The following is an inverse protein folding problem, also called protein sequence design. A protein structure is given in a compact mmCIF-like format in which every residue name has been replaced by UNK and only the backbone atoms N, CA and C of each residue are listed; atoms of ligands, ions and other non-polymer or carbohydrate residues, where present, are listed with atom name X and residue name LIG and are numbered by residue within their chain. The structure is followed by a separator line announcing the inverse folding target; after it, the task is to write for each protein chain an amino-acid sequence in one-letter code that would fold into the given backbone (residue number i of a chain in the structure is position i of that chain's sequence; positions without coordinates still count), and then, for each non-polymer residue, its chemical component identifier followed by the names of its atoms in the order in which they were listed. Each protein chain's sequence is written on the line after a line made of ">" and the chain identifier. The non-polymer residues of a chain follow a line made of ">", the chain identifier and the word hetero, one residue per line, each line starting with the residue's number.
data_IF_302754701794
#
_entry.id   IF_302754701794
#
_cell.length_a   1.000
_cell.length_b   1.000
_cell.length_c   1.000
_cell.angle_alpha   90.00
_cell.angle_beta   90.00
_cell.angle_gamma   90.00
#
_symmetry.space_group_name_H-M   'P 1'
#
loop_
_entity.id
_entity.type
_entity.pdbx_description
1 polymer ?
#
# COMPACT_ATOMS: atom_id res chain seq x y z
N UNK A 1 -17.44 -18.83 29.61
CA UNK A 1 -17.97 -18.09 28.92
C UNK A 1 -16.73 -16.72 28.83
N UNK A 2 -15.89 -16.99 27.95
CA UNK A 2 -14.98 -15.72 27.52
C UNK A 2 -16.02 -14.89 26.93
N UNK A 3 -15.62 -13.61 27.66
CA UNK A 3 -16.47 -11.99 27.14
C UNK A 3 -15.38 -11.84 25.59
N UNK A 4 -15.62 -12.22 24.60
CA UNK A 4 -15.34 -12.25 23.43
C UNK A 4 -15.32 -10.36 23.09
N UNK A 5 -14.74 -9.29 23.57
CA UNK A 5 -14.66 -8.10 23.09
C UNK A 5 -13.95 -8.07 21.74
N UNK A 6 -14.62 -6.87 21.14
CA UNK A 6 -13.86 -6.75 19.00
C UNK A 6 -12.92 -6.70 19.84
N UNK A 7 -11.93 -7.37 18.90
CA UNK A 7 -10.58 -7.43 18.94
C UNK A 7 -10.55 -5.78 18.67
N UNK A 8 -8.66 -5.55 19.35
CA UNK A 8 -8.79 -4.11 19.25
C UNK A 8 -8.64 -3.60 17.66
N UNK A 9 -8.65 -4.32 16.67
CA UNK A 9 -8.27 -4.08 15.12
C UNK A 9 -9.24 -3.41 14.54
N UNK A 10 -10.66 -3.67 14.71
CA UNK A 10 -11.87 -4.05 14.71
C UNK A 10 -12.41 -2.16 14.98
N UNK A 11 -11.75 -2.12 16.00
CA UNK A 11 -12.03 -1.06 16.56
C UNK A 11 -11.51 0.32 16.18
N UNK A 12 -10.50 0.21 15.59
CA UNK A 12 -9.64 1.03 15.07
C UNK A 12 -10.48 1.08 13.17
N UNK A 13 -11.09 0.29 12.68
CA UNK A 13 -12.14 0.50 11.58
C UNK A 13 -13.39 1.07 12.11
N UNK A 14 -13.87 0.69 12.93
CA UNK A 14 -15.20 1.80 13.86
C UNK A 14 -15.06 3.14 13.77
N UNK A 15 -14.15 3.49 14.15
CA UNK A 15 -13.36 4.70 14.69
C UNK A 15 -12.77 4.76 13.42
N UNK A 16 -12.86 5.01 12.39
CA UNK A 16 -12.07 4.73 10.93
C UNK A 16 -13.20 5.93 10.25
N UNK A 17 -14.12 4.74 9.82
CA UNK A 17 -15.73 5.36 9.45
C UNK A 17 -16.84 6.06 10.18
N UNK A 18 -16.55 5.90 11.89
CA UNK A 18 -16.75 7.41 12.17
C UNK A 18 -16.43 8.63 11.71
N UNK A 19 -15.10 8.35 11.68
CA UNK A 19 -14.53 9.98 11.47
C UNK A 19 -14.77 10.10 9.94
N UNK A 20 -15.00 9.07 8.70
CA UNK A 20 -15.25 9.84 7.87
C UNK A 20 -16.85 10.17 7.33
N UNK A 21 -17.68 9.43 8.32
CA UNK A 21 -19.19 10.00 8.39
C UNK A 21 -19.30 11.90 8.85
N UNK A 22 -18.54 11.71 9.83
CA UNK A 22 -18.48 13.01 10.51
C UNK A 22 -18.03 13.55 9.94
N UNK A 23 -16.61 13.63 8.76
CA UNK A 23 -16.15 14.45 7.84
C UNK A 23 -17.14 14.80 7.15
N UNK A 24 -17.91 14.11 6.35
CA UNK A 24 -18.86 13.45 5.02
C UNK A 24 -19.92 14.82 5.60
N UNK A 25 -20.44 14.84 6.58
CA UNK A 25 -22.01 15.92 7.62
C UNK A 25 -21.62 17.35 6.66
N UNK A 26 -22.34 17.79 6.52
CA UNK A 26 -22.23 19.44 6.02
C UNK A 26 -21.72 19.88 7.56
N UNK A 27 -21.50 21.24 7.67
CA UNK A 27 -21.03 22.26 8.33
C UNK A 27 -22.27 22.54 9.38
N UNK A 28 -23.50 22.22 8.93
CA UNK A 28 -24.61 22.61 10.19
C UNK A 28 -25.11 21.12 10.79
N UNK A 29 -24.50 20.24 10.23
CA UNK A 29 -25.47 18.33 11.03
C UNK A 29 -24.34 18.80 12.16
N UNK A 30 -22.72 18.71 11.59
CA UNK A 30 -21.56 18.42 12.33
C UNK A 30 -22.03 18.49 13.75
N UNK A 31 -21.94 19.55 14.24
CA UNK A 31 -22.82 20.65 15.98
C UNK A 31 -23.80 19.91 16.28
N UNK A 32 -25.07 19.70 15.62
CA UNK A 32 -25.93 18.94 16.04
C UNK A 32 -26.09 17.59 16.27
N UNK A 33 -25.09 16.35 15.72
CA UNK A 33 -24.89 15.13 15.87
C UNK A 33 -24.08 15.44 17.00
N UNK A 34 -22.83 15.97 16.98
CA UNK A 34 -21.77 15.54 17.85
C UNK A 34 -20.97 16.27 19.43
N UNK A 35 -22.26 17.03 19.36
CA UNK A 35 -22.52 17.81 20.31
C UNK A 35 -23.39 17.51 21.74
N UNK A 36 -22.86 16.96 22.60
CA UNK A 36 -24.06 16.41 23.72
C UNK A 36 -25.16 17.36 24.05
N UNK A 37 -25.26 18.35 23.94
CA UNK A 37 -25.94 19.86 24.64
C UNK A 37 -27.22 19.79 23.77
N UNK A 38 -27.22 19.20 22.43
CA UNK A 38 -27.70 19.40 21.39
C UNK A 38 -28.56 17.98 20.76
N UNK A 39 -28.77 17.10 22.00
CA UNK A 39 -28.60 16.07 21.51
C UNK A 39 -30.50 15.58 21.63
N UNK A 40 -31.47 16.33 22.59
CA UNK A 40 -32.56 16.55 22.77
C UNK A 40 -32.98 17.79 21.52
N UNK A 41 -32.59 18.42 20.96
CA UNK A 41 -33.11 19.05 19.47
C UNK A 41 -33.15 18.35 18.81
N UNK A 42 -32.04 17.26 18.32
CA UNK A 42 -31.32 16.83 17.14
C UNK A 42 -33.04 15.45 17.13
N UNK A 43 -32.84 14.70 18.49
CA UNK A 43 -34.01 14.03 18.57
C UNK A 43 -35.54 14.82 17.95
N UNK A 44 -35.78 15.95 18.71
CA UNK A 44 -37.41 16.35 18.59
C UNK A 44 -37.32 16.43 16.39
N UNK A 45 -36.43 17.23 16.09
CA UNK A 45 -36.19 17.16 14.82
C UNK A 45 -36.47 15.98 13.62
N UNK A 46 -36.56 15.05 14.32
CA UNK A 46 -36.47 13.79 13.47
C UNK A 46 -35.68 13.94 11.69
N UNK A 47 -34.19 14.61 12.32
CA UNK A 47 -33.61 14.62 10.95
C UNK A 47 -33.08 13.84 10.48
N UNK A 48 -33.27 13.65 9.24
CA UNK A 48 -32.30 12.62 7.90
C UNK A 48 -31.31 13.33 7.20
N UNK A 49 -30.25 12.08 6.97
CA UNK A 49 -28.94 12.29 6.14
C UNK A 49 -29.58 12.40 4.46
N UNK A 50 -28.76 12.74 3.56
CA UNK A 50 -29.37 13.08 2.55
C UNK A 50 -29.25 11.70 1.56
N UNK A 51 -29.44 10.55 2.35
CA UNK A 51 -29.42 9.55 1.96
C UNK A 51 -30.93 8.77 2.88
N UNK A 52 -31.37 9.42 3.19
CA UNK A 52 -32.87 9.45 4.08
C UNK A 52 -32.54 8.84 5.42
N UNK A 53 -31.40 8.36 5.72
CA UNK A 53 -30.94 7.72 6.98
C UNK A 53 -31.43 9.11 8.36
N UNK A 54 -32.17 8.31 9.09
CA UNK A 54 -32.22 9.47 10.32
C UNK A 54 -30.89 9.73 10.99
N UNK A 55 -30.75 11.21 11.51
CA UNK A 55 -29.30 11.59 12.54
C UNK A 55 -29.82 11.25 14.10
N UNK A 56 -28.69 10.43 14.53
CA UNK A 56 -29.00 10.36 16.04
C UNK A 56 -27.93 11.02 16.48
N UNK A 57 -28.00 11.51 17.92
CA UNK A 57 -27.00 11.94 18.68
C UNK A 57 -25.33 10.49 18.22
N UNK A 58 -24.41 11.17 18.14
CA UNK A 58 -23.02 10.41 18.45
C UNK A 58 -22.05 10.93 19.46
N UNK A 59 -21.22 10.36 20.15
CA UNK A 59 -19.83 10.69 20.08
C UNK A 59 -18.68 11.18 19.17
N UNK A 60 -18.42 12.28 19.52
CA UNK A 60 -17.14 12.98 18.77
C UNK A 60 -16.45 11.59 18.41
N UNK A 61 -15.84 11.20 17.35
CA UNK A 61 -15.13 9.59 17.10
C UNK A 61 -13.57 10.17 17.51
N UNK A 62 -12.87 11.35 17.47
CA UNK A 62 -11.73 11.83 17.18
C UNK A 62 -10.94 11.69 16.16
N UNK A 63 -9.85 11.77 16.22
CA UNK A 63 -8.95 11.73 15.23
C UNK A 63 -7.85 9.79 14.90
N UNK A 64 -8.39 9.35 14.07
CA UNK A 64 -7.65 8.14 13.97
C UNK A 64 -6.12 8.59 13.62
N UNK A 65 -5.42 7.08 13.92
CA UNK A 65 -4.09 7.33 14.35
C UNK A 65 -3.69 7.07 13.12
N UNK A 66 -2.62 7.75 12.61
CA UNK A 66 -1.78 7.04 11.15
C UNK A 66 -0.98 6.01 11.51
N UNK A 67 -0.35 5.75 12.53
CA UNK A 67 0.54 4.41 12.94
C UNK A 67 0.12 3.14 13.20
N UNK A 68 -1.47 3.28 13.94
CA UNK A 68 -2.27 2.47 14.39
C UNK A 68 -3.39 1.85 12.45
N UNK A 69 -3.20 2.86 11.95
CA UNK A 69 -3.75 2.80 10.47
C UNK A 69 -2.78 1.74 9.66
N UNK A 70 -1.74 2.47 9.76
CA UNK A 70 -0.59 1.55 8.80
C UNK A 70 -0.22 0.19 9.86
N UNK A 71 -0.78 -0.16 11.08
CA UNK A 71 -0.92 -1.49 11.47
C UNK A 71 -2.23 -2.37 11.33
N UNK A 72 -3.39 -1.61 11.24
CA UNK A 72 -4.20 -1.89 10.92
C UNK A 72 -4.37 -2.66 9.65
N UNK A 73 -3.97 -1.82 8.35
CA UNK A 73 -3.88 -2.13 6.67
C UNK A 73 -2.56 -3.42 6.93
N UNK A 74 -1.86 -3.64 7.12
CA UNK A 74 -0.69 -4.78 7.48
C UNK A 74 -1.48 -5.94 8.08
N UNK A 75 -2.26 -6.06 9.65
CA UNK A 75 -2.52 -6.89 10.11
C UNK A 75 -3.98 -7.42 8.97
N UNK A 76 -4.35 -6.95 7.85
CA UNK A 76 -5.62 -7.63 7.71
C UNK A 76 -5.06 -9.17 7.13
N UNK A 77 -6.17 -9.91 6.96
CA UNK A 77 -5.59 -11.57 6.66
C UNK A 77 -6.68 -12.09 5.66
N UNK A 78 -7.56 -11.16 5.61
CA UNK A 78 -8.73 -11.82 4.59
C UNK A 78 -9.10 -10.74 3.08
N UNK A 79 -9.17 -11.22 2.03
CA UNK A 79 -9.67 -10.64 0.61
C UNK A 79 -10.50 -9.25 0.77
N UNK A 80 -11.92 -9.95 2.14
CA UNK A 80 -12.95 -9.10 2.12
C UNK A 80 -12.46 -7.63 2.71
N UNK A 81 -11.93 -7.99 3.70
CA UNK A 81 -11.11 -6.82 4.52
C UNK A 81 -10.31 -5.69 3.28
N UNK A 82 -9.89 -6.10 2.56
CA UNK A 82 -9.15 -5.15 1.68
C UNK A 82 -10.00 -4.60 0.57
N UNK A 83 -11.49 -5.27 0.68
CA UNK A 83 -12.49 -4.80 -0.21
C UNK A 83 -12.95 -3.81 0.64
N UNK A 84 -13.46 -3.90 1.85
CA UNK A 84 -13.82 -3.54 2.79
C UNK A 84 -12.74 -1.90 3.20
N UNK A 85 -11.93 -2.36 3.26
CA UNK A 85 -10.69 -1.12 3.44
C UNK A 85 -11.17 -0.51 1.85
N UNK A 86 -10.52 -0.60 0.97
CA UNK A 86 -11.28 0.11 -0.28
C UNK A 86 -11.79 0.98 -0.47
N UNK A 87 -13.29 0.93 -0.27
CA UNK A 87 -14.40 1.68 0.36
C UNK A 87 -14.15 3.06 0.91
N UNK A 88 -13.18 2.31 2.35
CA UNK A 88 -12.89 3.38 3.15
C UNK A 88 -11.87 4.72 2.40
N UNK A 89 -11.11 4.11 1.95
CA UNK A 89 -9.91 5.18 1.08
C UNK A 89 -10.64 5.82 0.15
N UNK A 90 -11.65 5.32 -0.78
CA UNK A 90 -12.82 6.14 -1.71
C UNK A 90 -13.19 7.14 -1.21
N UNK A 91 -13.86 6.99 0.19
CA UNK A 91 -14.10 8.04 0.72
C UNK A 91 -13.51 9.05 1.49
N UNK A 92 -12.44 8.78 1.81
CA UNK A 92 -10.95 9.29 2.08
C UNK A 92 -10.23 10.01 1.20
N UNK A 93 -10.70 9.73 0.24
CA UNK A 93 -10.04 10.46 -1.17
C UNK A 93 -11.08 11.84 -1.69
N UNK A 94 -12.50 11.29 -1.61
CA UNK A 94 -13.83 12.60 -1.89
C UNK A 94 -13.22 13.64 -0.93
N UNK A 95 -13.33 12.90 0.73
CA UNK A 95 -13.19 13.89 1.37
C UNK A 95 -11.77 14.74 1.37
N UNK A 96 -10.36 14.41 0.71
CA UNK A 96 -9.17 15.01 0.74
C UNK A 96 -9.64 16.13 -0.43
N UNK A 97 -10.52 15.66 -1.70
CA UNK A 97 -10.91 16.40 -2.21
C UNK A 97 -11.66 17.46 -2.11
N UNK A 98 -12.74 17.32 -1.16
CA UNK A 98 -14.21 18.17 -0.77
C UNK A 98 -13.13 19.25 0.27
N UNK A 99 -11.93 19.00 0.86
CA UNK A 99 -11.39 19.90 1.57
C UNK A 99 -10.08 20.75 1.32
N UNK A 100 -9.98 20.83 -0.15
CA UNK A 100 -8.62 21.05 -0.48
C UNK A 100 -8.34 22.65 -0.43
N UNK A 101 -7.29 22.76 0.03
CA UNK A 101 -7.15 24.38 1.08
C UNK A 101 -7.60 24.94 2.36
N UNK A 102 -8.28 23.28 2.82
CA UNK A 102 -8.59 23.48 4.63
C UNK A 102 -7.56 22.39 5.14
N UNK A 103 -6.70 22.43 5.57
CA UNK A 103 -6.12 21.48 7.10
C UNK A 103 -6.21 20.39 6.07
N UNK A 104 -5.05 19.88 5.24
CA UNK A 104 -4.72 18.55 4.37
C UNK A 104 -5.35 17.56 5.15
N UNK A 105 -6.21 16.89 4.92
CA UNK A 105 -6.55 15.40 5.39
C UNK A 105 -5.39 14.19 4.93
N UNK A 106 -4.44 14.48 5.88
CA UNK A 106 -3.02 13.60 5.27
C UNK A 106 -3.19 12.29 5.68
N UNK A 107 -4.05 11.53 5.31
CA UNK A 107 -4.10 9.84 5.99
C UNK A 107 -3.40 9.25 4.49
N UNK A 108 -3.66 10.01 3.35
CA UNK A 108 -3.56 8.85 2.16
C UNK A 108 -2.32 9.18 1.72
N UNK A 109 -1.23 8.86 2.30
CA UNK A 109 0.17 8.97 2.08
C UNK A 109 0.91 7.47 1.21
N UNK A 110 2.01 8.18 0.25
CA UNK A 110 2.22 7.06 -0.44
C UNK A 110 2.23 5.42 0.65
N UNK A 111 2.98 5.74 1.56
CA UNK A 111 3.31 4.40 2.34
C UNK A 111 2.40 3.48 2.80
N UNK A 112 1.03 4.61 2.73
CA UNK A 112 -0.16 3.55 3.13
C UNK A 112 -1.36 3.06 1.63
N UNK A 113 -0.51 4.22 0.44
CA UNK A 113 -1.52 3.29 -0.74
C UNK A 113 -0.03 1.98 -1.01
N UNK A 114 0.90 1.92 -0.98
CA UNK A 114 1.93 0.83 -0.59
C UNK A 114 1.47 -0.12 0.19
N UNK A 115 1.13 -0.02 1.30
CA UNK A 115 0.61 -1.15 2.11
C UNK A 115 -0.46 -1.50 1.62
N UNK A 116 -1.45 -0.53 1.23
CA UNK A 116 -2.81 -1.57 0.64
C UNK A 116 -2.40 -2.28 -1.08
N UNK A 117 -1.34 -1.65 -1.05
CA UNK A 117 -1.55 -2.66 -2.99
C UNK A 117 -0.65 -3.72 -2.54
N UNK A 118 0.45 -4.27 -1.08
CA UNK A 118 1.42 -5.31 -0.95
C UNK A 118 0.63 -5.74 -0.19
N UNK A 119 -0.40 -5.92 0.49
CA UNK A 119 -1.47 -6.30 1.41
C UNK A 119 -2.38 -7.09 0.10
N UNK A 120 -3.00 -6.01 -0.64
CA UNK A 120 -3.41 -7.05 -1.83
C UNK A 120 -3.18 -8.05 -2.82
N UNK A 121 -1.75 -7.86 -2.98
CA UNK A 121 -0.82 -8.44 -3.92
C UNK A 121 -0.38 -9.94 -2.61
N UNK A 122 0.01 -9.91 -1.44
CA UNK A 122 0.00 -10.83 -0.79
C UNK A 122 -0.93 -12.01 -0.57
N UNK A 123 -2.39 -11.22 -0.53
CA UNK A 123 -3.66 -12.14 -0.42
C UNK A 123 -4.14 -12.55 -1.85
N UNK A 124 -4.33 -11.75 -2.77
CA UNK A 124 -4.83 -12.22 -4.09
C UNK A 124 -4.39 -11.13 -5.37
N UNK A 125 -3.90 -11.74 -6.15
CA UNK A 125 -3.33 -11.04 -7.84
C UNK A 125 -4.32 -10.30 -7.92
N UNK A 126 -5.39 -10.80 -8.31
CA UNK A 126 -6.60 -10.44 -9.01
C UNK A 126 -7.04 -9.17 -7.97
N UNK A 127 -7.50 -9.37 -6.93
CA UNK A 127 -7.45 -8.32 -6.15
C UNK A 127 -6.47 -7.20 -5.87
N UNK A 128 -5.19 -7.17 -6.13
CA UNK A 128 -4.25 -6.25 -6.43
C UNK A 128 -4.72 -5.68 -7.93
N UNK A 129 -4.73 -6.47 -8.60
CA UNK A 129 -4.77 -5.73 -10.09
C UNK A 129 -5.93 -4.71 -9.57
N UNK A 130 -7.46 -5.24 -9.67
CA UNK A 130 -8.39 -4.35 -8.81
C UNK A 130 -8.09 -2.81 -8.44
N UNK A 131 -7.20 -2.97 -7.60
CA UNK A 131 -7.09 -2.10 -6.74
C UNK A 131 -6.31 -0.94 -7.43
N UNK A 132 -5.51 -1.74 -7.90
CA UNK A 132 -4.32 -0.72 -9.01
C UNK A 132 -5.16 0.03 -9.75
N UNK A 133 -6.44 -0.34 -10.64
CA UNK A 133 -7.02 -0.14 -11.67
C UNK A 133 -8.01 0.75 -10.60
N UNK A 134 -8.59 0.68 -9.61
CA UNK A 134 -9.18 1.23 -8.58
C UNK A 134 -8.35 3.13 -8.37
N UNK A 135 -6.80 2.42 -8.01
CA UNK A 135 -6.18 3.79 -7.63
C UNK A 135 -5.76 4.40 -9.08
N UNK A 136 -5.91 4.16 -10.24
CA UNK A 136 -5.46 4.96 -11.33
C UNK A 136 -6.66 5.86 -12.01
N UNK A 137 -8.11 5.53 -11.24
CA UNK A 137 -9.52 6.04 -11.77
C UNK A 137 -10.09 7.29 -10.24
N UNK A 138 -9.07 7.16 -9.21
CA UNK A 138 -9.40 8.15 -8.45
C UNK A 138 -9.60 9.86 -7.90
N UNK A 139 -9.22 10.22 -9.79
CA UNK A 139 -9.35 11.83 -10.01
C UNK A 139 -8.05 11.57 -10.86
N UNK A 140 -8.16 12.43 -12.39
CA UNK A 140 -6.86 13.06 -12.33
C UNK A 140 -6.05 13.92 -11.89
N UNK A 141 -7.05 15.07 -10.68
CA UNK A 141 -6.94 16.02 -10.24
C UNK A 141 -6.27 16.31 -9.22
N UNK A 142 -5.81 14.79 -8.76
CA UNK A 142 -5.49 14.51 -7.13
C UNK A 142 -4.56 13.59 -7.75
N UNK A 143 -3.42 13.64 -8.21
CA UNK A 143 -2.80 12.67 -8.74
C UNK A 143 -2.33 12.30 -6.95
N UNK A 144 -2.36 10.15 -7.06
CA UNK A 144 -1.85 9.65 -5.81
C UNK A 144 -0.39 8.74 -6.53
N UNK A 145 -0.07 9.27 -7.55
CA UNK A 145 1.14 8.67 -8.04
C UNK A 145 2.11 9.39 -7.70
N UNK A 146 3.18 9.22 -6.93
CA UNK A 146 4.52 9.86 -6.74
C UNK A 146 5.50 8.52 -6.82
N UNK A 147 6.99 8.65 -6.84
CA UNK A 147 8.01 7.85 -6.85
C UNK A 147 7.45 6.93 -6.00
N UNK A 148 7.75 6.80 -5.09
CA UNK A 148 7.07 5.73 -3.92
C UNK A 148 6.28 4.62 -4.94
N UNK A 149 5.34 5.17 -4.65
CA UNK A 149 4.13 4.51 -5.29
C UNK A 149 4.00 3.54 -6.78
N UNK A 150 5.16 4.71 -7.55
CA UNK A 150 5.60 3.67 -9.09
C UNK A 150 6.29 2.38 -8.30
N UNK A 151 7.52 3.01 -7.23
CA UNK A 151 8.55 1.93 -7.23
C UNK A 151 7.78 0.95 -6.36
N UNK A 152 6.60 0.48 -5.84
CA UNK A 152 5.83 -0.42 -5.47
C UNK A 152 5.22 -1.06 -6.43
N UNK A 153 4.42 -0.72 -7.19
CA UNK A 153 4.05 -0.92 -8.27
C UNK A 153 5.11 -1.37 -9.30
N UNK A 154 5.91 -1.22 -9.51
CA UNK A 154 7.32 -2.02 -10.06
C UNK A 154 7.80 -3.19 -9.49
N UNK A 155 8.03 -2.87 -8.09
CA UNK A 155 8.52 -4.15 -7.42
C UNK A 155 7.30 -4.98 -7.36
N UNK A 156 5.68 -4.98 -7.22
CA UNK A 156 4.65 -6.11 -7.18
C UNK A 156 5.00 -6.99 -8.75
N UNK A 157 4.77 -5.75 -10.27
CA UNK A 157 4.96 -6.25 -11.19
C UNK A 157 6.00 -7.20 -11.30
N UNK A 158 7.47 -7.05 -10.57
CA UNK A 158 8.36 -8.06 -10.66
C UNK A 158 8.06 -9.42 -10.06
N UNK A 159 7.10 -9.17 -8.86
CA UNK A 159 6.92 -10.23 -8.14
C UNK A 159 5.87 -11.43 -9.02
N UNK A 160 5.02 -10.54 -9.68
CA UNK A 160 4.24 -11.01 -10.84
C UNK A 160 4.65 -11.87 -12.15
N UNK A 161 6.09 -11.14 -12.59
CA UNK A 161 7.15 -12.04 -13.15
C UNK A 161 7.62 -13.32 -12.55
N UNK A 162 7.80 -12.90 -10.98
CA UNK A 162 8.77 -14.53 -10.80
C UNK A 162 7.36 -14.91 -10.37
N UNK A 163 6.41 -15.28 -9.91
CA UNK A 163 5.46 -16.03 -9.83
C UNK A 163 4.31 -16.83 -10.52
N UNK A 164 4.32 -15.90 -11.52
CA UNK A 164 3.37 -15.83 -12.59
C UNK A 164 3.54 -15.22 -13.67
N UNK A 165 5.12 -15.99 -14.50
CA UNK A 165 5.29 -15.12 -15.80
C UNK A 165 4.40 -15.22 -16.96
N UNK A 166 3.63 -16.50 -17.13
CA UNK A 166 1.98 -16.59 -17.73
C UNK A 166 1.30 -15.08 -18.34
N UNK A 167 1.11 -14.32 -17.07
CA UNK A 167 0.25 -13.15 -16.56
C UNK A 167 0.96 -12.22 -17.24
N UNK A 168 2.07 -11.89 -17.06
CA UNK A 168 3.27 -10.74 -17.40
C UNK A 168 4.36 -10.93 -17.90
N UNK A 169 4.69 -10.44 -19.48
CA UNK A 169 5.95 -10.44 -19.58
C UNK A 169 7.15 -9.14 -19.42
N UNK A 170 8.16 -9.53 -19.86
CA UNK A 170 9.25 -8.29 -19.37
C UNK A 170 8.85 -7.13 -19.83
N UNK A 171 8.61 -7.63 -21.56
CA UNK A 171 8.09 -6.34 -22.70
C UNK A 171 6.96 -5.87 -21.37
N UNK A 172 5.96 -6.32 -21.07
CA UNK A 172 4.44 -5.54 -20.63
C UNK A 172 4.64 -5.16 -19.59
N UNK A 173 5.68 -5.28 -18.26
CA UNK A 173 6.64 -4.79 -17.35
C UNK A 173 6.56 -3.75 -17.68
N UNK A 174 7.28 -3.03 -18.68
CA UNK A 174 8.01 -2.35 -19.04
C UNK A 174 7.15 -1.25 -19.60
N UNK A 175 6.00 -1.89 -20.64
CA UNK A 175 5.79 -0.81 -21.16
C UNK A 175 4.64 -0.23 -20.02
N UNK A 176 4.06 -0.91 -19.21
CA UNK A 176 3.57 -1.23 -17.89
C UNK A 176 3.90 -0.12 -17.34
N UNK A 177 5.33 0.09 -16.77
CA UNK A 177 6.07 1.30 -15.82
C UNK A 177 6.26 2.18 -16.65
N UNK A 178 6.23 2.08 -17.86
CA UNK A 178 6.65 3.81 -18.45
C UNK A 178 5.24 4.70 -18.39
N UNK A 179 4.19 4.11 -18.41
CA UNK A 179 2.70 4.92 -17.77
C UNK A 179 2.95 5.92 -16.57
N UNK A 180 3.49 4.35 -15.50
CA UNK A 180 3.71 4.92 -14.36
C UNK A 180 4.80 6.08 -13.94
N UNK A 181 6.05 6.27 -14.37
CA UNK A 181 7.13 6.64 -14.55
C UNK A 181 6.56 8.13 -15.16
N UNK A 182 5.86 7.82 -15.97
CA UNK A 182 5.55 9.05 -16.49
C UNK A 182 4.36 10.06 -15.39
N UNK A 183 3.41 9.51 -15.22
CA UNK A 183 2.45 9.73 -14.18
C UNK A 183 3.23 10.31 -12.84
N UNK A 184 4.00 9.84 -12.55
CA UNK A 184 5.03 10.38 -11.12
C UNK A 184 5.85 11.50 -11.63
N UNK A 185 6.06 11.52 -12.73
CA UNK A 185 7.47 12.51 -13.25
C UNK A 185 8.56 11.47 -12.67
N UNK A 186 8.91 10.56 -12.34
CA UNK A 186 10.03 9.32 -11.90
C UNK A 186 10.79 9.81 -13.49
N UNK A 187 12.69 10.06 -12.37
CA UNK A 187 13.59 9.80 -13.25
C UNK A 187 14.59 8.04 -13.11
N UNK A 188 14.50 7.23 -13.62
CA UNK A 188 14.66 6.11 -13.61
C UNK A 188 16.13 6.24 -13.45
N UNK A 189 17.08 6.72 -13.64
CA UNK A 189 18.34 6.97 -12.97
C UNK A 189 18.89 7.13 -12.18
N UNK A 190 17.72 7.90 -11.12
CA UNK A 190 17.76 8.16 -9.49
C UNK A 190 17.35 7.27 -8.39
N UNK A 191 16.50 6.55 -8.97
CA UNK A 191 15.75 5.73 -7.96
C UNK A 191 16.17 4.19 -7.96
N UNK A 192 16.92 3.92 -6.85
CA UNK A 192 17.04 3.17 -6.33
C UNK A 192 16.32 1.91 -6.16
N UNK A 193 15.24 1.98 -5.77
CA UNK A 193 14.22 0.53 -5.69
C UNK A 193 13.36 0.53 -7.14
N UNK A 194 13.36 1.27 -7.89
CA UNK A 194 12.61 1.35 -9.14
C UNK A 194 14.37 0.30 -10.03
N UNK A 195 15.48 0.72 -9.80
CA UNK A 195 16.29 -0.38 -11.10
C UNK A 195 16.16 -1.51 -10.15
N UNK A 196 16.05 -1.46 -9.23
CA UNK A 196 16.17 -2.95 -7.86
C UNK A 196 15.17 -3.91 -8.73
N UNK A 197 13.78 -3.10 -8.39
CA UNK A 197 12.65 -3.94 -8.92
C UNK A 197 12.86 -4.48 -10.61
N UNK A 198 13.22 -3.64 -11.27
CA UNK A 198 13.46 -3.57 -12.67
C UNK A 198 14.48 -4.91 -13.11
N UNK A 199 15.65 -4.50 -12.03
CA UNK A 199 16.79 -6.05 -12.16
C UNK A 199 16.09 -7.58 -11.70
N UNK A 200 14.70 -7.19 -10.68
CA UNK A 200 14.34 -8.47 -10.82
C UNK A 200 13.49 -8.87 -11.32
N UNK A 201 13.20 -8.51 -12.08
CA UNK A 201 11.81 -8.58 -13.44
C UNK A 201 12.95 -9.12 -14.63
N UNK A 202 13.80 -8.84 -14.91
CA UNK A 202 14.52 -8.97 -15.77
C UNK A 202 15.32 -10.50 -15.50
N UNK A 203 15.73 -10.75 -14.00
CA UNK A 203 16.39 -11.77 -13.89
C UNK A 203 15.68 -13.16 -13.53
N UNK A 204 14.19 -12.89 -13.44
CA UNK A 204 12.92 -13.85 -13.71
C UNK A 204 12.04 -13.93 -14.54
N UNK A 205 12.57 -13.34 -16.02
CA UNK A 205 12.72 -13.43 -17.44
C UNK A 205 14.00 -13.93 -17.95
N UNK A 206 14.73 -14.39 -17.51
CA UNK A 206 15.71 -14.82 -17.79
C UNK A 206 17.23 -13.81 -18.46
N UNK A 207 17.00 -12.67 -17.94
CA UNK A 207 17.96 -11.68 -18.50
C UNK A 207 18.68 -10.96 -17.64
N UNK A 208 19.57 -10.46 -17.70
CA UNK A 208 20.39 -8.81 -16.67
C UNK A 208 20.07 -7.93 -17.45
N UNK A 209 19.35 -7.09 -16.82
CA UNK A 209 19.13 -5.31 -16.94
C UNK A 209 20.57 -4.55 -16.84
N UNK A 210 20.80 -4.83 -18.11
CA UNK A 210 22.93 -3.75 -17.74
C UNK A 210 22.29 -2.25 -17.22
N UNK A 211 21.51 -1.69 -17.71
CA UNK A 211 21.07 -0.29 -17.83
C UNK A 211 20.58 -0.19 -16.26
N UNK A 212 19.56 -0.87 -15.90
CA UNK A 212 19.31 -1.04 -14.37
C UNK A 212 20.43 -1.28 -13.28
N UNK A 213 21.43 -2.34 -14.00
CA UNK A 213 22.48 -2.78 -12.93
C UNK A 213 23.66 -1.55 -12.99
N UNK A 214 23.36 -0.93 -13.98
CA UNK A 214 24.71 0.39 -13.77
C UNK A 214 24.39 0.81 -13.13
N UNK A 215 22.85 1.81 -13.17
CA UNK A 215 22.66 2.36 -12.36
C UNK A 215 22.31 2.41 -11.04
N UNK A 216 22.09 1.08 -10.58
CA UNK A 216 22.27 0.90 -8.99
C UNK A 216 23.46 1.11 -8.56
N UNK A 217 24.56 0.32 -9.48
CA UNK A 217 25.87 0.59 -9.25
C UNK A 217 26.41 1.98 -8.81
N UNK A 218 26.27 2.82 -9.85
CA UNK A 218 26.37 4.57 -9.49
C UNK A 218 25.48 5.25 -8.05
N UNK A 219 24.41 4.71 -8.17
CA UNK A 219 23.93 5.44 -7.29
C UNK A 219 23.97 4.59 -5.59
N UNK A 220 24.44 3.78 -5.37
CA UNK A 220 24.65 2.95 -4.28
C UNK A 220 26.27 3.03 -3.92
N UNK A 221 27.13 3.79 -4.45
CA UNK A 221 28.51 4.11 -4.50
C UNK A 221 28.68 5.40 -4.06
N UNK A 222 27.37 5.91 -4.09
CA UNK A 222 27.09 7.63 -3.67
C UNK A 222 26.20 7.83 -2.42
N UNK A 223 25.05 6.64 -2.67
CA UNK A 223 24.40 6.66 -1.32
C UNK A 223 24.11 5.21 -0.99
N UNK A 224 23.84 5.06 0.63
CA UNK A 224 23.29 3.89 0.96
C UNK A 224 22.28 4.17 1.82
N UNK A 225 20.98 3.66 2.24
CA UNK A 225 20.17 3.91 3.19
C UNK A 225 20.47 3.12 4.47
N UNK A 226 20.32 4.36 5.50
CA UNK A 226 20.61 4.36 6.89
C UNK A 226 18.92 4.34 8.27
N UNK A 227 19.67 3.31 8.72
CA UNK A 227 18.36 3.15 9.94
C UNK A 227 18.52 4.09 10.90
N UNK A 228 17.23 5.04 11.22
CA UNK A 228 17.69 6.53 12.02
C UNK A 228 17.32 5.63 13.27
N UNK A 229 17.76 5.88 14.38
CA UNK A 229 17.34 5.45 15.69
C UNK A 229 16.46 5.98 16.30
N UNK A 230 15.97 4.85 16.88
CA UNK A 230 14.55 4.90 17.38
C UNK A 230 13.10 5.64 16.13
N UNK A 231 13.47 5.20 14.88
CA UNK A 231 12.69 4.89 14.08
C UNK A 231 11.84 4.06 13.84
N UNK A 232 10.05 3.65 13.40
CA UNK A 232 9.96 2.33 13.71
C UNK A 232 10.21 1.54 12.06
N UNK A 233 9.77 0.50 12.40
CA UNK A 233 9.96 -0.52 11.28
C UNK A 233 9.74 -0.28 10.09
N UNK A 234 8.02 0.40 10.47
CA UNK A 234 7.09 0.97 8.98
C UNK A 234 8.26 1.59 7.84
N UNK A 235 8.76 2.74 8.48
CA UNK A 235 8.98 3.65 7.36
C UNK A 235 10.54 2.94 6.67
N UNK A 236 10.69 1.59 6.88
CA UNK A 236 11.71 1.01 6.02
C UNK A 236 11.29 -0.51 5.48
N UNK A 237 10.05 -0.94 5.48
CA UNK A 237 9.33 -2.23 5.00
C UNK A 237 9.55 -2.01 3.76
N UNK A 238 9.06 -0.81 2.75
CA UNK A 238 9.47 -0.47 1.30
C UNK A 238 9.98 -0.90 1.16
N UNK A 239 11.44 0.09 1.50
CA UNK A 239 13.06 -0.48 1.16
C UNK A 239 13.81 -1.88 1.12
N UNK A 240 13.56 -2.65 2.25
CA UNK A 240 13.75 -3.81 2.90
C UNK A 240 13.04 -4.84 1.93
N UNK A 241 11.64 -4.85 1.83
CA UNK A 241 11.20 -5.73 1.00
C UNK A 241 11.59 -5.83 -0.47
N UNK A 242 11.65 -4.57 -0.81
CA UNK A 242 12.55 -5.02 -2.46
C UNK A 242 14.12 -5.13 -2.56
N UNK A 243 14.69 -4.66 -1.15
CA UNK A 243 16.47 -4.98 -1.32
C UNK A 243 16.54 -6.73 -1.08
N UNK A 244 15.52 -7.31 -0.04
CA UNK A 244 15.02 -8.61 -0.17
C UNK A 244 14.99 -9.49 -1.02
N UNK A 245 13.93 -8.61 -1.75
CA UNK A 245 13.85 -9.67 -3.16
C UNK A 245 15.07 -9.41 -4.31
N UNK A 246 15.47 -8.56 -4.33
CA UNK A 246 16.39 -8.47 -5.37
C UNK A 246 18.27 -9.27 -4.22
N UNK A 247 17.97 -9.40 -3.14
CA UNK A 247 19.19 -10.30 -2.73
C UNK A 247 18.76 -12.04 -3.41
N UNK A 248 17.30 -12.40 -3.22
CA UNK A 248 17.02 -13.74 -3.43
C UNK A 248 17.09 -13.65 -5.08
N UNK A 249 16.41 -12.34 -6.10
CA UNK A 249 16.95 -12.54 -7.69
C UNK A 249 18.61 -12.82 -7.95
N UNK A 250 19.36 -12.55 -6.95
CA UNK A 250 20.92 -12.19 -7.34
C UNK A 250 21.35 -13.76 -7.12
N UNK A 251 20.73 -14.29 -6.29
CA UNK A 251 21.20 -16.18 -6.03
C UNK A 251 20.78 -17.02 -7.37
N UNK A 252 20.04 -16.54 -8.18
CA UNK A 252 19.58 -17.13 -8.91
C UNK A 252 20.36 -16.72 -10.46
N UNK A 253 20.79 -15.32 -10.59
CA UNK A 253 21.31 -14.70 -11.36
C UNK A 253 23.00 -15.00 -11.49
N UNK A 254 23.46 -14.91 -10.36
CA UNK A 254 25.09 -15.61 -9.91
C UNK A 254 25.84 -14.58 -10.65
N UNK A 255 25.72 -13.44 -11.04
CA UNK A 255 26.24 -11.95 -11.24
C UNK A 255 27.27 -11.70 -10.37
N UNK A 256 28.79 -11.54 -10.76
CA UNK A 256 29.09 -11.21 -9.75
C UNK A 256 29.51 -9.18 -9.38
N UNK A 257 29.10 -8.54 -9.95
CA UNK A 257 28.55 -6.86 -10.45
C UNK A 257 27.45 -6.75 -9.60
N UNK A 258 26.37 -7.78 -9.51
CA UNK A 258 25.02 -7.71 -8.73
C UNK A 258 25.09 -8.01 -7.29
N UNK A 259 26.67 -8.98 -7.30
CA UNK A 259 26.65 -9.62 -5.70
C UNK A 259 27.50 -8.05 -4.74
N UNK A 260 28.67 -7.77 -5.74
CA UNK A 260 29.47 -6.38 -5.16
C UNK A 260 28.17 -5.08 -4.56
N UNK A 261 26.98 -5.25 -5.20
CA UNK A 261 26.18 -4.01 -5.23
C UNK A 261 25.35 -4.22 -3.82
N UNK A 262 25.38 -5.79 -3.49
CA UNK A 262 24.41 -6.00 -2.67
C UNK A 262 25.17 -5.81 -1.18
N UNK A 263 26.63 -5.92 -0.92
CA UNK A 263 27.13 -6.46 -0.29
C UNK A 263 27.56 -5.11 0.25
N UNK A 264 26.93 -3.56 -0.20
CA UNK A 264 26.76 -2.64 0.10
C UNK A 264 25.69 -1.78 0.64
N UNK A 265 24.58 -3.24 0.92
CA UNK A 265 23.39 -2.77 1.74
C UNK A 265 23.34 -3.55 2.75
N UNK A 266 24.52 -4.34 3.26
CA UNK A 266 24.43 -5.80 3.98
C UNK A 266 23.87 -5.18 5.57
N UNK A 267 24.50 -3.89 5.75
CA UNK A 267 24.27 -2.79 6.77
C UNK A 267 23.14 -2.77 7.25
N UNK A 268 22.66 -2.26 5.93
CA UNK A 268 21.01 -1.58 6.07
C UNK A 268 20.13 -2.96 6.29
N UNK A 269 20.23 -4.09 5.57
CA UNK A 269 19.48 -5.01 5.82
C UNK A 269 19.05 -5.47 7.03
N UNK A 270 20.53 -5.96 7.97
CA UNK A 270 20.96 -5.70 8.90
C UNK A 270 20.30 -4.99 10.34
N UNK A 271 20.77 -4.23 9.73
CA UNK A 271 19.73 -2.87 11.02
C UNK A 271 18.28 -3.08 11.00
N UNK A 272 17.84 -3.10 9.92
CA UNK A 272 16.02 -3.29 9.62
C UNK A 272 15.74 -4.59 9.95
N UNK A 273 16.30 -5.39 9.82
CA UNK A 273 16.22 -6.77 10.67
C UNK A 273 16.18 -6.87 12.34
N UNK A 274 16.96 -5.81 12.63
CA UNK A 274 17.01 -5.89 14.44
C UNK A 274 15.85 -5.15 14.41
N UNK A 275 15.49 -4.07 14.08
CA UNK A 275 14.28 -3.45 14.49
C UNK A 275 12.48 -4.03 13.68
N UNK A 276 12.93 -4.76 13.28
CA UNK A 276 11.91 -5.46 12.52
C UNK A 276 10.74 -6.09 13.73
N UNK A 277 9.30 -6.05 14.10
CA UNK A 277 8.21 -6.05 14.58
C UNK A 277 7.37 -6.90 14.20
N UNK A 278 7.66 -7.03 12.89
CA UNK A 278 6.20 -7.20 12.31
C UNK A 278 6.78 -8.48 10.59
N UNK A 279 6.19 -9.12 9.88
CA UNK A 279 6.93 -9.54 8.99
C UNK A 279 6.92 -8.54 7.97
N UNK A 280 7.83 -8.28 7.01
CA UNK A 280 7.74 -7.97 5.79
C UNK A 280 6.54 -7.86 4.56
N UNK A 281 6.71 -6.55 3.48
CA UNK A 281 6.05 -7.13 2.77
C UNK A 281 6.35 -7.58 1.48
N UNK A 282 7.26 -8.19 1.46
CA UNK A 282 8.28 -9.33 0.60
C UNK A 282 7.98 -11.02 1.29
N UNK A 283 8.23 -10.85 2.82
CA UNK A 283 8.10 -12.19 3.44
C UNK A 283 6.60 -12.39 3.16
N UNK A 284 5.68 -11.91 3.81
CA UNK A 284 4.27 -11.68 3.48
C UNK A 284 3.91 -12.21 1.89
N UNK A 285 3.95 -11.92 0.75
CA UNK A 285 4.20 -12.50 -0.44
C UNK A 285 4.56 -13.78 -0.73
N UNK A 286 5.82 -14.32 0.05
CA UNK A 286 6.74 -15.19 0.07
C UNK A 286 5.52 -16.34 0.77
N UNK A 287 5.63 -15.98 1.84
CA UNK A 287 4.67 -16.96 2.61
C UNK A 287 2.81 -17.30 1.90
N UNK A 288 2.57 -16.22 0.97
CA UNK A 288 1.08 -16.38 0.10
C UNK A 288 1.75 -16.18 -1.21
N UNK A 289 2.29 -16.77 -2.02
CA UNK A 289 2.81 -16.66 -3.10
C UNK A 289 1.15 -16.35 -3.53
N UNK A 290 1.24 -15.21 -4.63
CA UNK A 290 -0.30 -15.08 -5.45
C UNK A 290 -0.39 -16.37 -6.63
N UNK A 291 -0.73 -17.52 -6.17
CA UNK A 291 -1.13 -18.58 -6.94
C UNK A 291 -1.76 -17.86 -8.07
N UNK A 292 -2.27 -18.91 -9.18
CA UNK A 292 -2.94 -18.96 -10.30
C UNK A 292 -4.13 -19.63 -9.25
N UNK A 293 -5.17 -18.96 -8.39
CA UNK A 293 -6.66 -19.37 -8.19
C UNK A 293 -6.84 -19.98 -9.74
N UNK A 294 -6.95 -21.69 -9.66
CA UNK A 294 -7.66 -22.57 -10.45
C UNK A 294 -8.67 -22.34 -11.60
N UNK A 295 -8.46 -21.67 -12.73
CA UNK A 295 -9.13 -21.70 -13.75
C UNK A 295 -9.55 -22.81 -13.88
N UNK A 296 -8.43 -23.97 -13.02
CA UNK A 296 -8.76 -25.73 -13.24
C UNK A 296 -9.48 -25.80 -12.50
N UNK A 297 -10.40 -25.41 -11.73
CA UNK A 297 -11.51 -26.16 -11.15
C UNK A 297 -12.81 -25.55 -11.46
N UNK A 298 -13.19 -24.59 -12.38
CA UNK A 298 -14.45 -24.22 -12.83
C UNK A 298 -13.95 -25.04 -14.46
N UNK A 299 -13.22 -25.75 -15.29
CA UNK A 299 -13.05 -26.52 -15.90
C UNK A 299 -13.10 -28.21 -15.73
N UNK A 300 -12.43 -28.20 -14.46
CA UNK A 300 -12.93 -29.73 -14.35
C UNK A 300 -14.13 -29.73 -13.30
N UNK A 301 -14.87 -28.90 -13.47
CA UNK A 301 -16.46 -28.80 -12.70
C UNK A 301 -17.34 -28.48 -13.41
N UNK A 302 -17.07 -28.72 -15.14
CA UNK A 302 -17.84 -28.10 -16.26
C UNK A 302 -17.54 -28.99 -17.66
#
# INVERSE_FOLDING_TARGET
>A
MQKSGPTSLYAFKQQLDAFIKFHSLSSQWRPLVYRPRNADQLTSMNAVDKFNRPLTPQKYPGTPSQAKFEKFVKLLVDPEEVRLLRSSFKDLFKLRLSNKGKKDIKYIKPSMINMFLYKSFALNYKLYSENLLFLNQVCEEDSVWSVKNTEAVAFLTSMLLKYNPQLVTYDQFNKKLQYYIKRANLDPSKSILFNASSLIASIYSGKIDNNALDNLDKLTSERVYKVREGAPYLEYDHAYSILTALKEAANVAQDEKLNNILERWNGFLNDVAQIKDIESAYEGIVANPPLLEAEQQEEASS
#
